data_IF_427917308301
#
_entry.id   IF_427917308301
#
_cell.length_a   1.000
_cell.length_b   1.000
_cell.length_c   1.000
_cell.angle_alpha   90.00
_cell.angle_beta   90.00
_cell.angle_gamma   90.00
#
_symmetry.space_group_name_H-M   'P 1'
#
loop_
_entity.id
_entity.type
_entity.pdbx_description
1 polymer ?
#
# COMPACT_ATOMS: atom_id res chain seq x y z
N UNK A 1 -3.35 -20.00 12.77
CA UNK A 1 -4.40 -19.39 13.26
C UNK A 1 -3.96 -17.94 12.97
N UNK A 2 -3.08 -17.37 12.67
CA UNK A 2 -2.54 -15.97 11.87
C UNK A 2 -3.48 -15.81 10.74
N UNK A 3 -3.50 -16.89 9.87
CA UNK A 3 -4.65 -16.65 8.65
C UNK A 3 -6.10 -15.99 9.03
N UNK A 4 -6.78 -16.56 9.95
CA UNK A 4 -7.75 -16.77 10.18
C UNK A 4 -8.05 -15.13 11.30
N UNK A 5 -7.39 -14.61 11.78
CA UNK A 5 -7.04 -13.21 12.59
C UNK A 5 -6.97 -12.27 11.34
N UNK A 6 -6.06 -12.35 10.59
CA UNK A 6 -5.27 -11.60 9.71
C UNK A 6 -7.10 -11.31 8.40
N UNK A 7 -7.62 -12.32 8.19
CA UNK A 7 -8.82 -12.46 7.44
C UNK A 7 -10.16 -11.66 8.72
N UNK A 8 -10.25 -12.00 9.65
CA UNK A 8 -10.80 -10.98 10.41
C UNK A 8 -11.35 -9.70 10.85
N UNK A 9 -9.69 -9.07 11.01
CA UNK A 9 -9.46 -7.84 10.57
C UNK A 9 -9.04 -7.10 9.60
N UNK A 10 -8.55 -7.69 8.28
CA UNK A 10 -8.76 -7.21 7.26
C UNK A 10 -10.39 -6.68 6.65
N UNK A 11 -11.31 -7.74 6.97
CA UNK A 11 -12.81 -7.38 6.29
C UNK A 11 -13.51 -5.74 6.64
N UNK A 12 -12.86 -5.19 7.97
CA UNK A 12 -13.53 -3.88 7.10
C UNK A 12 -12.69 -2.93 6.38
N UNK A 13 -11.16 -3.48 6.25
CA UNK A 13 -10.47 -2.70 5.25
C UNK A 13 -10.62 -2.75 4.05
N UNK A 14 -11.10 -4.11 3.66
CA UNK A 14 -11.53 -4.68 1.97
C UNK A 14 -11.35 -3.83 1.10
N UNK A 15 -12.28 -2.44 1.36
CA UNK A 15 -12.97 -1.98 0.11
C UNK A 15 -11.60 -0.92 -0.02
N UNK A 16 -10.80 -0.10 1.30
CA UNK A 16 -9.46 0.51 1.05
C UNK A 16 -8.26 -0.35 -0.10
N UNK A 17 -8.35 -1.85 0.83
CA UNK A 17 -6.97 -2.50 -0.26
C UNK A 17 -7.66 -2.83 -1.42
N UNK A 18 -8.92 -2.83 -1.76
CA UNK A 18 -9.71 -3.03 -3.58
C UNK A 18 -8.76 -1.80 -4.06
N UNK A 19 -9.38 -0.66 -3.42
CA UNK A 19 -8.81 0.60 -3.69
C UNK A 19 -7.51 0.59 -3.75
N UNK A 20 -6.74 -0.01 -3.53
CA UNK A 20 -4.96 0.58 -3.27
C UNK A 20 -4.86 -0.21 -4.04
N UNK A 21 -5.21 -1.46 -4.33
CA UNK A 21 -5.01 -2.59 -5.49
C UNK A 21 -4.64 -2.44 -6.70
N UNK A 22 -6.33 -1.72 -6.91
CA UNK A 22 -6.56 -0.85 -8.55
C UNK A 22 -5.44 0.31 -9.12
N UNK A 23 -5.41 0.83 -7.71
CA UNK A 23 -4.47 2.21 -8.29
C UNK A 23 -3.15 1.56 -8.57
N UNK A 24 -3.04 1.10 -7.81
CA UNK A 24 -1.52 0.27 -7.88
C UNK A 24 -1.19 -0.40 -9.33
N UNK A 25 -2.11 -1.17 -9.61
CA UNK A 25 -2.36 -1.54 -10.83
C UNK A 25 -2.30 -1.16 -11.73
N UNK A 26 -3.89 0.25 -12.15
CA UNK A 26 -3.09 1.17 -13.17
C UNK A 26 -1.83 1.87 -13.08
N UNK A 27 -0.95 1.81 -12.08
CA UNK A 27 -0.09 3.06 -12.13
C UNK A 27 1.26 2.05 -12.31
N UNK A 28 1.41 0.71 -12.38
CA UNK A 28 1.76 -0.20 -12.42
C UNK A 28 2.02 -0.62 -14.76
N UNK A 29 0.47 -0.61 -14.83
CA UNK A 29 0.46 -0.78 -16.21
C UNK A 29 0.82 0.64 -17.00
N UNK A 30 0.52 1.82 -16.62
CA UNK A 30 0.93 3.41 -17.04
C UNK A 30 3.15 2.77 -16.81
N UNK A 31 3.63 2.60 -15.71
CA UNK A 31 4.81 2.68 -15.90
C UNK A 31 5.37 1.76 -16.55
N UNK A 32 4.69 0.04 -17.29
CA UNK A 32 5.09 -0.27 -18.48
C UNK A 32 4.69 0.24 -19.95
N UNK A 33 3.81 1.16 -20.11
CA UNK A 33 3.66 1.84 -21.41
C UNK A 33 4.62 3.04 -21.51
N UNK A 34 4.91 3.51 -20.53
CA UNK A 34 6.03 4.76 -20.92
C UNK A 34 6.98 4.03 -21.81
N UNK A 35 7.63 3.29 -21.50
CA UNK A 35 8.68 3.00 -22.89
C UNK A 35 8.62 2.64 -23.79
N UNK A 36 7.47 1.79 -23.99
CA UNK A 36 6.39 2.13 -25.42
C UNK A 36 6.26 3.43 -26.35
N UNK A 37 5.85 3.72 -25.67
CA UNK A 37 5.77 5.38 -26.04
C UNK A 37 7.18 6.39 -26.60
N UNK A 38 8.22 5.74 -26.01
CA UNK A 38 9.15 6.79 -25.69
C UNK A 38 10.36 5.60 -27.25
N UNK A 39 10.06 5.03 -27.13
CA UNK A 39 10.12 3.81 -28.32
C UNK A 39 9.45 4.64 -29.99
N UNK A 40 8.26 5.11 -29.66
CA UNK A 40 7.17 5.55 -30.55
C UNK A 40 8.06 7.10 -31.12
N UNK A 41 8.52 7.92 -30.10
CA UNK A 41 8.86 8.65 -30.00
C UNK A 41 10.17 9.07 -30.80
N UNK A 42 11.13 8.02 -30.65
CA UNK A 42 12.63 7.66 -31.36
C UNK A 42 12.15 7.25 -32.61
N UNK A 43 11.42 6.05 -32.94
CA UNK A 43 10.84 5.56 -34.64
C UNK A 43 10.34 6.42 -35.57
N UNK A 44 9.38 7.27 -34.97
CA UNK A 44 8.14 8.37 -35.75
C UNK A 44 8.58 9.61 -35.87
N UNK A 45 8.94 9.77 -34.60
CA UNK A 45 9.47 11.48 -34.45
C UNK A 45 10.73 11.69 -35.02
N UNK A 46 11.68 11.03 -34.06
CA UNK A 46 13.36 11.54 -34.47
C UNK A 46 13.46 10.98 -35.27
N UNK A 47 13.54 10.03 -36.01
CA UNK A 47 14.04 9.35 -37.13
C UNK A 47 13.44 9.70 -38.49
N UNK A 48 11.93 10.43 -38.34
CA UNK A 48 11.30 10.76 -39.41
C UNK A 48 11.68 12.78 -39.67
N UNK A 49 12.09 13.28 -38.49
CA UNK A 49 12.32 14.95 -38.36
C UNK A 49 11.13 15.53 -38.04
N UNK A 50 9.90 14.51 -37.48
CA UNK A 50 8.09 15.17 -37.33
C UNK A 50 8.58 15.63 -36.01
N UNK A 51 8.50 16.63 -36.05
CA UNK A 51 8.10 17.86 -34.81
C UNK A 51 6.64 17.65 -33.99
N UNK A 52 5.73 17.54 -34.79
CA UNK A 52 4.52 17.84 -34.34
C UNK A 52 4.05 16.16 -33.71
N UNK A 53 4.73 15.15 -34.49
CA UNK A 53 4.45 14.14 -33.65
C UNK A 53 5.29 14.03 -32.46
N UNK A 54 6.44 14.28 -32.43
CA UNK A 54 6.95 14.36 -30.64
C UNK A 54 6.27 15.24 -30.06
N UNK A 55 5.76 16.28 -30.19
CA UNK A 55 4.87 17.10 -29.46
C UNK A 55 3.40 16.21 -28.89
N UNK A 56 3.04 16.17 -29.80
CA UNK A 56 1.55 14.82 -29.59
C UNK A 56 2.05 13.71 -28.67
N UNK A 57 2.53 13.43 -29.27
CA UNK A 57 3.49 11.79 -28.13
C UNK A 57 3.72 12.59 -26.83
N UNK A 58 4.48 13.30 -26.59
CA UNK A 58 5.29 13.94 -25.61
C UNK A 58 4.17 14.51 -25.11
N UNK A 59 2.88 14.60 -25.43
CA UNK A 59 1.89 15.22 -24.48
C UNK A 59 1.36 14.27 -23.64
N UNK A 60 1.08 13.37 -24.85
CA UNK A 60 0.61 11.37 -23.99
C UNK A 60 1.44 11.21 -22.86
N UNK A 61 2.67 11.06 -22.53
CA UNK A 61 3.22 10.45 -22.24
C UNK A 61 3.63 11.64 -20.77
N UNK A 62 2.82 13.29 -20.70
CA UNK A 62 3.45 13.79 -19.33
C UNK A 62 1.85 13.39 -18.95
N UNK A 63 0.73 13.18 -19.59
CA UNK A 63 -0.30 12.47 -19.18
C UNK A 63 -0.53 11.51 -18.33
N UNK A 64 0.19 10.52 -19.40
CA UNK A 64 0.23 9.32 -18.45
C UNK A 64 1.28 9.29 -17.04
N UNK A 65 2.16 9.96 -16.86
CA UNK A 65 2.97 10.34 -16.04
C UNK A 65 2.29 10.81 -14.85
N UNK A 66 1.34 12.09 -15.22
CA UNK A 66 0.08 12.64 -14.17
C UNK A 66 -0.86 11.79 -13.82
N UNK A 67 -1.36 11.05 -14.20
CA UNK A 67 -1.90 9.86 -14.03
C UNK A 67 -1.24 8.43 -13.08
N UNK A 68 -0.08 8.31 -13.54
CA UNK A 68 1.00 7.42 -12.49
C UNK A 68 1.33 8.28 -10.89
N UNK A 69 1.26 9.43 -11.16
CA UNK A 69 1.68 10.04 -10.09
C UNK A 69 0.33 10.09 -8.92
N UNK A 70 -0.57 10.89 -9.38
CA UNK A 70 -1.78 10.58 -8.73
C UNK A 70 -2.11 9.44 -8.06
N UNK A 71 -2.55 8.27 -8.83
CA UNK A 71 -2.34 7.01 -8.67
C UNK A 71 -1.62 6.81 -7.85
N UNK A 72 -0.26 6.95 -7.54
CA UNK A 72 0.80 6.51 -6.21
C UNK A 72 0.55 7.24 -5.44
N UNK A 73 0.24 8.44 -5.08
CA UNK A 73 -0.65 9.21 -4.56
C UNK A 73 -1.53 8.56 -3.47
N UNK A 74 -2.83 8.50 -4.21
CA UNK A 74 -3.57 7.92 -3.54
C UNK A 74 -3.69 6.55 -2.90
N UNK A 75 -2.74 5.27 -3.48
CA UNK A 75 -2.14 4.15 -2.96
C UNK A 75 -1.12 4.27 -1.78
N UNK A 76 -0.67 5.65 -1.79
CA UNK A 76 -0.35 5.57 -0.38
C UNK A 76 -0.84 6.37 0.37
N UNK A 77 -1.75 7.28 0.05
CA UNK A 77 -2.63 7.36 1.30
C UNK A 77 -3.86 6.74 1.69
N UNK A 78 -4.45 5.73 0.71
CA UNK A 78 -5.25 4.54 1.03
C UNK A 78 -4.32 3.49 2.06
N UNK A 79 -3.25 3.21 1.76
CA UNK A 79 -2.37 2.13 2.49
C UNK A 79 -2.31 2.51 3.66
N UNK A 80 -2.04 3.65 3.97
CA UNK A 80 -1.36 4.43 5.26
C UNK A 80 -2.54 4.03 6.07
N UNK A 81 -3.65 4.80 5.80
CA UNK A 81 -4.80 4.79 6.46
C UNK A 81 -5.70 3.66 7.01
N UNK A 82 -5.41 2.39 5.74
CA UNK A 82 -6.08 1.38 5.99
C UNK A 82 -4.61 0.30 7.37
N UNK A 83 -3.53 0.75 6.92
CA UNK A 83 -2.40 -0.06 7.75
C UNK A 83 -2.71 0.96 9.33
N UNK A 84 -2.46 2.26 9.26
CA UNK A 84 -2.73 2.45 10.69
C UNK A 84 -4.18 2.15 11.33
N UNK A 85 -5.26 2.11 10.93
CA UNK A 85 -6.53 1.56 11.05
C UNK A 85 -6.01 0.24 11.95
N UNK A 86 -5.73 -1.02 10.97
CA UNK A 86 -5.74 -2.32 11.29
C UNK A 86 -4.18 -2.40 12.42
N UNK A 87 -3.45 -1.14 12.09
CA UNK A 87 -2.82 -1.44 13.69
C UNK A 87 -3.39 -1.46 15.22
N UNK A 88 -4.19 -0.45 14.72
CA UNK A 88 -4.86 0.70 16.21
C UNK A 88 -5.80 -1.17 16.40
N UNK A 89 -6.87 -1.59 15.61
CA UNK A 89 -7.58 -2.80 16.12
C UNK A 89 -6.84 -3.68 16.54
N UNK A 90 -5.71 -4.18 15.81
CA UNK A 90 -4.79 -5.19 16.90
C UNK A 90 -4.64 -4.86 17.66
N UNK A 91 -3.96 -3.64 18.18
CA UNK A 91 -3.32 -3.42 19.64
C UNK A 91 -4.65 -3.57 21.01
N UNK A 92 -5.74 -3.04 20.64
CA UNK A 92 -6.97 -2.92 20.86
C UNK A 92 -6.76 -4.58 21.45
N UNK A 93 -7.52 -5.15 20.27
CA UNK A 93 -7.30 -6.91 20.70
C UNK A 93 -6.18 -7.09 21.31
N UNK A 94 -5.21 -7.19 21.41
CA UNK A 94 -4.16 -7.60 22.56
C UNK A 94 -4.25 -6.94 23.47
N UNK A 95 -4.42 -6.04 23.83
CA UNK A 95 -4.34 -5.41 24.99
C UNK A 95 -5.69 -5.82 26.02
N UNK A 96 -6.71 -5.85 25.12
CA UNK A 96 -8.08 -6.39 25.47
C UNK A 96 -7.77 -7.84 26.04
N UNK A 97 -7.42 -8.61 25.32
CA UNK A 97 -6.48 -9.82 25.59
C UNK A 97 -5.78 -10.30 26.99
N UNK A 98 -4.97 -9.34 27.10
CA UNK A 98 -3.86 -8.93 27.95
C UNK A 98 -4.50 -8.66 29.75
N UNK A 99 -5.62 -8.08 29.36
CA UNK A 99 -6.44 -7.33 30.61
C UNK A 99 -7.55 -8.86 30.92
N UNK A 100 -7.72 -9.53 30.18
CA UNK A 100 -8.62 -10.83 30.44
C UNK A 100 -8.09 -11.85 31.48
N UNK A 101 -6.52 -11.72 31.26
CA UNK A 101 -5.67 -12.61 31.88
C UNK A 101 -5.57 -12.50 33.72
N UNK A 102 -5.83 -13.70 33.55
CA UNK A 102 -5.40 -13.40 35.86
C UNK A 102 -3.82 -12.76 35.76
N UNK A 103 -3.70 -12.56 36.86
CA UNK A 103 -1.97 -12.41 37.51
C UNK A 103 -1.20 -13.30 37.51
N UNK A 104 -1.69 -14.79 37.84
CA UNK A 104 -0.75 -15.43 37.71
C UNK A 104 -0.15 -16.00 35.91
N UNK A 105 -1.01 -16.07 34.88
CA UNK A 105 -1.20 -15.84 33.77
C UNK A 105 -0.21 -14.76 33.51
N UNK A 106 -0.48 -13.36 33.43
CA UNK A 106 0.68 -12.31 33.61
C UNK A 106 1.81 -12.41 33.93
N UNK A 107 2.41 -13.10 35.03
CA UNK A 107 3.26 -13.34 35.62
C UNK A 107 4.01 -14.22 34.54
N UNK A 108 3.64 -15.33 34.09
CA UNK A 108 4.32 -15.87 33.69
C UNK A 108 4.81 -15.20 32.25
N UNK A 109 4.43 -14.55 31.71
CA UNK A 109 4.93 -14.02 30.44
C UNK A 109 5.99 -12.58 30.69
N UNK A 110 5.76 -11.74 32.42
CA UNK A 110 6.81 -10.73 31.98
C UNK A 110 5.80 -9.54 31.54
N UNK A 111 6.06 -8.46 32.74
CA UNK A 111 5.87 -7.38 32.01
C UNK A 111 6.27 -6.58 30.77
N UNK A 112 7.63 -7.28 30.56
CA UNK A 112 8.70 -6.56 29.30
C UNK A 112 8.22 -7.01 27.98
N UNK A 113 7.96 -8.47 28.05
CA UNK A 113 7.55 -9.07 27.19
C UNK A 113 6.23 -9.19 26.52
N UNK A 114 4.96 -8.36 27.24
CA UNK A 114 3.68 -7.91 27.15
C UNK A 114 3.87 -6.84 26.33
N UNK A 115 4.86 -5.91 26.75
CA UNK A 115 5.26 -4.29 26.36
C UNK A 115 5.57 -4.53 24.71
N UNK A 116 6.46 -5.41 24.54
CA UNK A 116 7.10 -5.78 23.56
C UNK A 116 6.69 -6.33 22.25
N UNK A 117 5.43 -6.99 22.73
CA UNK A 117 4.17 -7.91 22.05
C UNK A 117 3.15 -6.78 21.55
N UNK A 118 2.83 -5.89 22.48
CA UNK A 118 2.10 -4.99 21.96
C UNK A 118 2.41 -3.94 21.19
N UNK A 119 3.72 -3.26 21.20
CA UNK A 119 3.82 -2.01 20.93
C UNK A 119 4.58 -2.54 19.36
N UNK A 120 6.11 -3.25 19.45
CA UNK A 120 7.03 -3.82 18.37
C UNK A 120 6.29 -4.55 17.34
N UNK A 121 5.49 -6.03 18.19
CA UNK A 121 5.46 -7.35 17.23
C UNK A 121 4.38 -6.30 16.10
N UNK A 122 2.99 -5.39 16.56
CA UNK A 122 1.88 -4.81 16.18
C UNK A 122 2.81 -4.04 14.82
N UNK A 123 3.88 -3.07 15.56
CA UNK A 123 4.58 -2.24 14.46
C UNK A 123 5.00 -2.78 13.60
N UNK A 124 5.86 -3.71 13.69
CA UNK A 124 6.48 -4.57 12.44
C UNK A 124 4.87 -5.36 11.40
N UNK A 125 3.93 -5.79 12.13
CA UNK A 125 2.90 -6.37 10.96
C UNK A 125 2.38 -5.31 10.37
N UNK A 126 2.62 -3.95 10.87
CA UNK A 126 2.10 -2.55 10.34
C UNK A 126 2.47 -1.86 9.27
N UNK A 127 3.98 -2.53 9.14
CA UNK A 127 5.02 -1.76 7.91
C UNK A 127 5.06 -2.80 6.94
N UNK A 128 4.81 -4.20 7.46
CA UNK A 128 4.13 -5.13 6.03
C UNK A 128 3.41 -4.71 5.27
#
# INVERSE_FOLDING_TARGET
>A
MLWALLRQYTRPYRRQLTVVATLQLISTLASLYLPTLNARIIDHGVARGDTAVIGRLGGVMLGVSAVQVLCAIGAVYFGSRAGMGFGRDLRWAVFRQVLGWSNAEAARFGAPTLMTRTTNDVQQIQVL
#
